data_IF_186152780945
#
_entry.id   IF_186152780945
#
_cell.length_a   1.000
_cell.length_b   1.000
_cell.length_c   1.000
_cell.angle_alpha   90.00
_cell.angle_beta   90.00
_cell.angle_gamma   90.00
#
_symmetry.space_group_name_H-M   'P 1'
#
loop_
_entity.id
_entity.type
_entity.pdbx_description
1 polymer ?
#
# COMPACT_ATOMS: atom_id res chain seq x y z
N UNK A 1 -31.46 19.11 -0.52
CA UNK A 1 -30.43 17.68 -0.78
C UNK A 1 -29.75 17.12 0.26
N UNK A 2 -30.55 16.15 1.13
CA UNK A 2 -29.77 15.34 1.75
C UNK A 2 -28.79 15.00 1.52
N UNK A 3 -27.99 14.68 2.45
CA UNK A 3 -26.53 13.82 2.32
C UNK A 3 -26.72 12.37 3.28
N UNK A 4 -27.71 12.17 2.10
CA UNK A 4 -27.88 10.40 2.39
C UNK A 4 -26.61 9.21 2.40
N UNK A 5 -26.39 9.23 3.24
CA UNK A 5 -25.80 7.81 3.37
C UNK A 5 -24.07 7.59 2.94
N UNK A 6 -23.51 8.89 2.82
CA UNK A 6 -21.44 8.23 2.80
C UNK A 6 -21.45 7.43 4.45
N UNK A 7 -21.37 6.21 4.16
CA UNK A 7 -20.36 5.29 4.46
C UNK A 7 -19.24 5.71 5.10
N UNK A 8 -18.88 6.17 6.39
CA UNK A 8 -17.62 6.23 6.49
C UNK A 8 -16.47 5.57 6.07
N UNK A 9 -15.53 6.28 5.24
CA UNK A 9 -14.05 5.76 4.47
C UNK A 9 -13.76 4.78 5.49
N UNK A 10 -13.61 3.57 5.47
CA UNK A 10 -13.06 2.55 6.48
C UNK A 10 -11.11 2.27 6.16
N UNK A 11 -10.65 2.74 6.81
CA UNK A 11 -9.21 2.66 6.93
C UNK A 11 -8.38 2.05 7.86
N UNK A 12 -8.20 1.16 7.80
CA UNK A 12 -7.15 0.07 8.06
C UNK A 12 -5.62 -0.01 8.40
N UNK A 13 -5.52 0.29 10.01
CA UNK A 13 -3.69 0.23 10.34
C UNK A 13 -3.37 -0.89 10.52
N UNK A 14 -2.70 -1.30 9.50
CA UNK A 14 -1.19 -2.02 9.56
C UNK A 14 0.12 -2.09 10.31
N UNK A 15 0.24 -2.26 11.61
CA UNK A 15 1.52 -2.41 12.34
C UNK A 15 2.18 -3.29 12.81
N UNK A 16 1.55 -4.65 12.22
CA UNK A 16 2.05 -6.11 12.55
C UNK A 16 2.20 -6.94 11.85
N UNK A 17 3.35 -7.85 11.33
CA UNK A 17 3.07 -8.33 10.33
C UNK A 17 2.21 -10.38 10.40
N UNK A 18 1.99 -10.29 12.14
CA UNK A 18 0.87 -10.99 12.76
C UNK A 18 -0.66 -10.59 13.03
N UNK A 19 -0.72 -9.09 12.43
CA UNK A 19 -1.92 -8.91 12.67
C UNK A 19 -3.18 -9.37 11.54
N UNK A 20 -4.99 -8.94 11.87
CA UNK A 20 -5.64 -9.33 10.61
C UNK A 20 -5.74 -8.12 10.06
N UNK A 21 -5.26 -6.95 10.36
CA UNK A 21 -5.09 -5.96 8.78
C UNK A 21 -3.88 -6.26 8.26
N UNK A 22 -2.81 -6.91 8.85
CA UNK A 22 -1.84 -7.19 7.75
C UNK A 22 -2.25 -8.91 6.32
N UNK A 23 -2.86 -9.50 7.52
CA UNK A 23 -3.71 -10.45 6.37
C UNK A 23 -4.68 -10.10 5.29
N UNK A 24 -5.53 -9.17 5.88
CA UNK A 24 -6.18 -8.17 4.92
C UNK A 24 -5.50 -7.58 3.89
N UNK A 25 -4.79 -6.65 3.76
CA UNK A 25 -3.36 -5.83 3.11
C UNK A 25 -2.92 -6.86 2.62
N UNK A 26 -3.02 -8.32 2.67
CA UNK A 26 -2.01 -9.21 2.16
C UNK A 26 -3.26 -10.03 0.61
N UNK A 27 -4.23 -10.19 1.15
CA UNK A 27 -5.48 -10.23 0.70
C UNK A 27 -6.22 -9.55 -0.76
N UNK A 28 -6.01 -8.14 -0.04
CA UNK A 28 -6.18 -7.12 -1.00
C UNK A 28 -5.96 -6.93 -2.05
N UNK A 29 -3.98 -6.43 -1.87
CA UNK A 29 -3.10 -6.50 -2.55
C UNK A 29 -2.68 -7.59 -3.93
N UNK A 30 -3.31 -8.78 -3.53
CA UNK A 30 -3.47 -10.08 -4.63
C UNK A 30 -4.60 -9.94 -5.17
N UNK A 31 -5.34 -9.39 -4.77
CA UNK A 31 -7.13 -8.85 -5.75
C UNK A 31 -7.22 -8.24 -6.51
N UNK A 32 -6.27 -7.25 -5.99
CA UNK A 32 -6.71 -5.86 -6.73
C UNK A 32 -5.85 -5.92 -8.15
N UNK A 33 -6.40 -5.12 -9.04
CA UNK A 33 -6.07 -4.72 -10.30
C UNK A 33 -5.72 -3.46 -10.21
N UNK A 34 -5.94 -2.95 -9.45
CA UNK A 34 -5.76 -1.31 -9.33
C UNK A 34 -5.35 -0.46 -8.11
N UNK A 35 -3.96 0.46 -7.72
CA UNK A 35 -3.56 0.22 -6.37
C UNK A 35 -3.29 1.89 -6.28
N UNK A 36 -3.67 2.67 -5.85
CA UNK A 36 -3.04 3.85 -5.49
C UNK A 36 -2.02 4.02 -4.08
N UNK A 37 -0.85 4.69 -4.39
CA UNK A 37 -0.02 4.49 -3.20
C UNK A 37 0.33 5.68 -3.26
N UNK A 38 1.10 6.27 -1.58
CA UNK A 38 1.13 7.24 -1.21
C UNK A 38 2.19 7.08 -0.39
N UNK A 39 3.68 7.78 -0.21
CA UNK A 39 4.27 7.82 0.90
C UNK A 39 4.41 8.75 1.94
N UNK A 40 4.39 8.68 3.29
CA UNK A 40 4.81 9.97 4.06
C UNK A 40 6.12 9.51 4.67
N UNK A 41 7.20 10.40 4.66
CA UNK A 41 8.09 10.62 5.02
C UNK A 41 9.02 12.22 6.48
N UNK A 42 9.56 11.71 6.89
CA UNK A 42 10.18 13.11 7.52
C UNK A 42 11.56 13.66 6.94
N UNK A 43 10.96 15.04 7.01
CA UNK A 43 11.99 16.06 6.35
C UNK A 43 13.88 15.46 6.98
N UNK A 44 14.72 15.29 6.68
CA UNK A 44 15.54 14.83 7.77
C UNK A 44 16.52 16.29 7.75
N UNK A 45 16.44 17.07 8.92
CA UNK A 45 17.42 17.60 9.39
C UNK A 45 19.37 17.60 9.63
N UNK A 46 19.33 16.18 9.45
CA UNK A 46 20.63 16.31 9.59
C UNK A 46 21.22 15.61 8.47
N UNK A 47 22.48 15.92 8.06
CA UNK A 47 23.39 15.30 6.83
C UNK A 47 23.79 13.99 6.42
N UNK A 48 23.48 13.12 7.62
CA UNK A 48 23.88 11.44 7.16
C UNK A 48 23.34 10.94 6.41
N UNK A 49 22.09 10.94 5.27
CA UNK A 49 21.91 10.17 4.77
C UNK A 49 20.95 10.63 3.56
N UNK A 50 21.40 10.35 2.66
CA UNK A 50 20.87 10.77 0.76
C UNK A 50 19.23 11.13 0.40
N UNK A 51 19.00 9.89 1.13
CA UNK A 51 17.40 10.15 1.02
C UNK A 51 16.90 9.87 2.62
N UNK A 52 15.34 10.27 2.97
CA UNK A 52 14.32 10.16 3.71
C UNK A 52 13.65 8.51 4.42
N UNK A 53 13.81 8.59 5.53
CA UNK A 53 13.37 7.14 5.60
C UNK A 53 11.57 7.13 5.59
N UNK A 54 10.90 6.59 4.84
CA UNK A 54 9.90 6.61 4.72
C UNK A 54 8.69 5.40 6.01
N UNK A 55 8.10 5.99 6.35
CA UNK A 55 8.07 5.97 8.07
C UNK A 55 6.12 5.59 8.15
N UNK A 56 5.12 6.02 6.70
CA UNK A 56 3.81 5.30 6.39
C UNK A 56 3.70 5.41 5.19
N UNK A 57 2.98 4.42 4.77
CA UNK A 57 2.56 3.78 3.49
C UNK A 57 1.23 3.81 3.04
N UNK A 58 0.96 4.88 2.48
CA UNK A 58 -0.86 4.84 2.22
C UNK A 58 -0.76 3.46 0.87
N UNK A 59 -1.96 3.17 1.21
CA UNK A 59 -2.70 2.27 -0.19
C UNK A 59 -3.93 1.93 -0.39
N UNK A 60 -4.33 2.74 -0.91
CA UNK A 60 -6.13 2.25 -1.75
C UNK A 60 -5.87 1.19 -2.74
N UNK A 61 -6.46 0.09 -2.53
CA UNK A 61 -6.76 -1.26 -3.21
C UNK A 61 -7.92 -1.49 -3.74
N UNK A 62 -8.17 -1.54 -4.89
CA UNK A 62 -9.55 -1.64 -5.65
C UNK A 62 -9.73 -3.49 -5.89
N UNK A 63 -10.64 -3.87 -5.42
CA UNK A 63 -10.54 -5.15 -5.13
C UNK A 63 -11.59 -5.47 -6.38
N UNK A 64 -11.07 -6.85 -6.88
CA UNK A 64 -11.75 -7.47 -8.22
C UNK A 64 -12.99 -7.94 -7.48
N UNK A 65 -14.36 -8.70 -8.56
CA UNK A 65 -15.53 -8.97 -7.94
C UNK A 65 -15.31 -10.42 -7.24
N UNK A 66 -16.00 -10.66 -5.99
CA UNK A 66 -15.76 -11.37 -5.53
C UNK A 66 -16.89 -12.96 -6.19
N UNK A 67 -15.87 -14.21 -6.80
CA UNK A 67 -16.93 -15.00 -6.95
C UNK A 67 -17.47 -15.93 -6.08
N UNK A 68 -18.83 -15.74 -6.38
CA UNK A 68 -19.80 -15.93 -5.45
C UNK A 68 -20.75 -15.20 -4.53
N UNK A 69 -20.64 -13.77 -4.48
CA UNK A 69 -21.47 -12.89 -3.94
C UNK A 69 -22.85 -12.47 -4.33
N UNK A 70 -23.61 -12.68 -3.26
CA UNK A 70 -25.12 -13.02 -4.03
C UNK A 70 -25.59 -11.56 -4.19
N UNK A 71 -26.31 -11.26 -5.02
CA UNK A 71 -26.68 -10.28 -6.50
C UNK A 71 -27.67 -8.86 -5.15
N UNK A 72 -27.97 -9.25 -4.43
CA UNK A 72 -28.73 -8.65 -2.83
C UNK A 72 -27.70 -7.78 -1.98
N UNK A 73 -26.71 -8.35 -1.95
CA UNK A 73 -25.75 -8.19 -0.85
C UNK A 73 -24.77 -6.27 -1.84
N UNK A 74 -25.56 -5.07 -1.41
CA UNK A 74 -24.72 -4.07 -1.98
C UNK A 74 -23.59 -3.63 -2.77
N UNK A 75 -23.25 -4.06 -3.43
CA UNK A 75 -21.45 -4.22 -3.97
C UNK A 75 -21.06 -3.01 -3.55
N UNK A 76 -21.55 -2.13 -3.66
CA UNK A 76 -20.78 -0.83 -3.68
C UNK A 76 -19.97 -0.42 -2.47
N UNK A 77 -19.37 -1.00 -1.49
CA UNK A 77 -19.30 -0.90 -0.14
C UNK A 77 -17.93 -1.69 -0.13
N UNK A 78 -17.49 -2.72 -0.62
CA UNK A 78 -16.81 -3.89 -0.48
C UNK A 78 -15.24 -3.51 -2.28
N UNK A 79 -15.91 -3.31 -2.56
CA UNK A 79 -15.24 -2.55 -3.91
C UNK A 79 -13.59 -1.95 -4.08
N UNK A 80 -13.79 -1.17 -2.87
CA UNK A 80 -12.09 -0.37 -2.49
C UNK A 80 -12.13 -0.43 -0.92
N UNK A 81 -10.35 -0.69 -0.53
CA UNK A 81 -10.32 -0.20 0.73
C UNK A 81 -8.69 0.39 1.00
N UNK A 82 -8.74 1.14 2.26
CA UNK A 82 -7.39 1.42 2.38
C UNK A 82 -6.66 1.26 3.25
N UNK A 83 -5.53 1.22 3.68
CA UNK A 83 -4.37 1.24 4.39
C UNK A 83 -3.84 2.07 4.98
N UNK A 84 -3.08 1.89 5.90
CA UNK A 84 -2.01 2.75 6.42
C UNK A 84 -0.88 1.72 7.08
N UNK A 85 0.22 1.95 6.53
CA UNK A 85 0.90 0.63 6.97
C UNK A 85 2.14 1.61 7.41
N UNK A 86 2.07 1.28 8.71
CA UNK A 86 3.21 1.67 9.65
C UNK A 86 4.66 0.92 9.25
N UNK A 87 5.37 1.85 8.35
CA UNK A 87 6.62 1.37 8.19
C UNK A 87 7.67 1.07 9.53
N UNK A 88 7.84 1.56 10.38
CA UNK A 88 8.75 2.20 11.37
C UNK A 88 7.91 1.34 12.46
N UNK A 89 6.80 0.42 12.60
CA UNK A 89 6.39 -0.48 13.16
C UNK A 89 6.29 -1.73 13.00
N UNK A 90 6.15 -2.85 11.80
CA UNK A 90 6.57 -3.91 10.88
C UNK A 90 7.98 -3.98 10.24
N UNK A 91 8.18 -5.28 10.66
CA UNK A 91 9.70 -5.90 9.60
C UNK A 91 9.31 -5.76 8.57
N UNK A 92 10.33 -4.89 8.03
CA UNK A 92 10.15 -4.16 6.85
C UNK A 92 9.83 -6.15 5.56
N UNK A 93 11.15 -6.62 6.02
CA UNK A 93 10.94 -7.82 5.28
C UNK A 93 9.97 -8.65 4.93
N UNK A 94 8.57 -8.47 5.93
CA UNK A 94 7.74 -9.09 6.01
C UNK A 94 6.48 -8.84 4.86
N UNK A 95 6.54 -7.13 4.65
CA UNK A 95 6.14 -6.73 3.45
C UNK A 95 6.57 -6.98 2.02
N UNK A 96 8.41 -6.42 2.29
CA UNK A 96 8.74 -6.39 0.70
C UNK A 96 9.03 -7.02 -0.14
N UNK A 97 8.24 -8.44 -0.27
CA UNK A 97 8.14 -9.31 -0.94
C UNK A 97 6.13 -9.03 -1.72
N UNK A 98 5.48 -8.95 -0.87
CA UNK A 98 4.71 -8.38 -1.45
C UNK A 98 4.25 -6.64 -2.17
N UNK A 99 5.14 -5.81 -1.70
CA UNK A 99 5.02 -4.69 -2.20
C UNK A 99 6.19 -5.17 -3.47
N UNK A 100 7.19 -5.77 -3.50
CA UNK A 100 7.76 -6.19 -5.18
C UNK A 100 7.18 -6.70 -5.78
N UNK A 101 6.07 -7.48 -5.77
CA UNK A 101 5.26 -8.23 -6.39
C UNK A 101 4.34 -7.44 -6.74
N UNK A 102 3.62 -6.89 -6.10
CA UNK A 102 2.70 -5.41 -6.70
C UNK A 102 2.84 -4.94 -7.62
N UNK A 103 4.49 -4.06 -7.06
CA UNK A 103 4.84 -3.19 -8.04
C UNK A 103 5.31 -3.70 -9.69
N UNK A 104 5.98 -4.92 -9.20
CA UNK A 104 6.63 -5.81 -10.73
C UNK A 104 5.06 -6.00 -11.43
N UNK A 105 4.49 -6.60 -10.96
CA UNK A 105 2.70 -7.16 -12.10
C UNK A 105 2.72 -5.87 -13.29
N UNK A 106 2.82 -6.73 -14.02
CA UNK A 106 1.82 -5.62 -15.26
C UNK A 106 0.83 -5.30 -15.06
N UNK A 107 -0.30 -6.46 -14.63
CA UNK A 107 -1.13 -6.31 -14.73
C UNK A 107 -1.91 -5.90 -13.43
N UNK A 108 -1.32 -5.12 -12.52
CA UNK A 108 -1.57 -3.82 -12.16
C UNK A 108 -1.40 -2.42 -12.45
N UNK A 109 -2.26 -1.71 -12.25
CA UNK A 109 -2.14 -0.59 -13.07
C UNK A 109 -1.96 0.20 -11.10
N UNK A 110 -0.78 0.92 -11.64
CA UNK A 110 -0.49 1.89 -10.07
C UNK A 110 -0.53 3.02 -10.08
N UNK A 111 -1.45 3.92 -9.34
CA UNK A 111 -2.10 5.07 -9.08
C UNK A 111 -0.85 5.93 -7.78
N UNK A 112 -0.30 6.73 -8.23
CA UNK A 112 0.47 7.82 -7.56
C UNK A 112 0.97 8.94 -8.03
N UNK A 113 0.95 10.08 -6.92
CA UNK A 113 1.65 11.40 -7.24
C UNK A 113 2.80 11.76 -7.29
N UNK A 114 4.26 11.93 -7.70
CA UNK A 114 5.33 11.83 -8.23
C UNK A 114 5.67 10.45 -8.20
N UNK A 115 5.08 9.71 -8.11
CA UNK A 115 5.57 7.72 -8.28
C UNK A 115 6.76 7.60 -8.40
N UNK A 116 7.70 8.73 -8.84
CA UNK A 116 9.29 7.46 -9.13
C UNK A 116 9.59 8.33 -7.59
N UNK A 117 9.32 9.27 -7.15
CA UNK A 117 9.78 9.72 -5.64
C UNK A 117 9.62 8.92 -4.88
N UNK A 118 8.47 8.27 -4.40
CA UNK A 118 7.89 7.56 -3.35
C UNK A 118 8.79 5.98 -3.83
N UNK A 119 8.65 5.88 -4.70
CA UNK A 119 9.64 4.13 -5.34
C UNK A 119 11.26 4.31 -4.89
N UNK A 120 11.73 5.81 -5.02
CA UNK A 120 13.28 5.89 -4.63
C UNK A 120 13.50 5.73 -3.26
N UNK A 121 12.47 6.65 -1.83
CA UNK A 121 12.45 6.84 -0.91
C UNK A 121 12.14 5.19 -0.15
N UNK A 122 11.13 4.37 -0.84
CA UNK A 122 10.82 3.81 -0.46
C UNK A 122 12.05 2.44 -0.38
N UNK A 123 12.60 2.33 -1.93
CA UNK A 123 13.79 0.93 -2.44
C UNK A 123 14.56 1.77 -0.93
N UNK A 124 15.01 2.86 -0.63
CA UNK A 124 16.38 3.33 -0.12
C UNK A 124 16.03 2.89 1.66
N UNK A 125 14.55 2.93 1.61
CA UNK A 125 14.33 2.29 2.91
C UNK A 125 14.35 1.03 2.96
N UNK A 126 14.02 0.27 2.09
CA UNK A 126 13.51 -1.49 2.57
C UNK A 126 15.64 -1.73 2.32
N UNK A 127 16.39 -1.09 1.33
CA UNK A 127 17.74 -1.26 1.18
C UNK A 127 18.54 -1.12 2.71
N UNK A 128 18.07 0.00 3.42
CA UNK A 128 18.88 0.71 4.75
C UNK A 128 18.29 -0.57 6.13
N UNK A 129 17.22 -1.38 5.52
CA UNK A 129 16.73 -2.39 6.97
C UNK A 129 17.25 -3.94 6.01
N UNK A 130 18.49 -3.82 4.78
CA UNK A 130 19.03 -5.82 4.63
C UNK A 130 17.71 -6.14 3.60
N UNK A 131 16.31 -5.40 3.20
CA UNK A 131 16.18 -5.55 1.98
C UNK A 131 16.67 -5.41 0.41
N UNK A 132 16.37 -6.10 -0.61
CA UNK A 132 17.06 -5.89 -1.79
C UNK A 132 16.72 -4.92 -2.86
N UNK A 133 16.80 -4.42 -3.13
CA UNK A 133 16.62 -2.93 -4.25
C UNK A 133 15.96 -3.68 -5.11
N UNK A 134 14.30 -2.89 -5.32
CA UNK A 134 13.70 -3.10 -6.64
C UNK A 134 12.71 -2.86 -6.99
N UNK A 135 12.27 -1.63 -5.86
CA UNK A 135 11.18 -0.80 -6.64
C UNK A 135 11.43 0.30 -7.46
N UNK A 136 13.25 0.68 -7.68
CA UNK A 136 13.21 1.68 -8.15
C UNK A 136 13.37 1.24 -10.20
N UNK A 137 13.02 -0.30 -10.69
CA UNK A 137 12.89 -1.13 -11.55
C UNK A 137 11.59 -1.05 -11.52
N UNK A 138 10.42 0.00 -11.51
CA UNK A 138 9.53 -0.40 -12.08
C UNK A 138 8.93 0.76 -13.17
N UNK A 139 8.50 0.25 -14.32
CA UNK A 139 8.33 0.56 -15.82
C UNK A 139 6.69 1.24 -14.94
N UNK A 140 6.70 2.59 -14.46
CA UNK A 140 5.12 3.25 -14.13
C UNK A 140 4.92 4.04 -15.99
#
# INVERSE_FOLDING_TARGET
>A
MDPKNQKPLKIHLVCSAHSPEFAHLTQSLTRSSLVALDAEWKSIRSHKSQFPTVTLLQLACQLGPRLGADPDESAESEDSVTFLVDLSSIPLSSIWELLRDVFASPDILKLGFRFKQDLIYLSSTFCAQGCDPGFDRVIA
#
